data_IF_272886525090
#
_entry.id   IF_272886525090
#
_cell.length_a   1.000
_cell.length_b   1.000
_cell.length_c   1.000
_cell.angle_alpha   90.00
_cell.angle_beta   90.00
_cell.angle_gamma   90.00
#
_symmetry.space_group_name_H-M   'P 1'
#
loop_
_entity.id
_entity.type
_entity.pdbx_description
1 polymer ?
#
# COMPACT_ATOMS: atom_id res chain seq x y z
N UNK A 1 4.82 13.93 -25.55
CA UNK A 1 4.74 13.06 -24.69
C UNK A 1 5.20 13.66 -23.24
N UNK A 2 4.18 13.81 -22.13
CA UNK A 2 4.48 13.95 -20.99
C UNK A 2 5.48 13.87 -20.01
N UNK A 3 5.98 14.39 -19.10
CA UNK A 3 7.32 14.15 -18.03
C UNK A 3 6.40 13.14 -17.30
N UNK A 4 5.73 13.45 -17.13
CA UNK A 4 4.56 11.70 -16.23
C UNK A 4 4.63 10.70 -16.87
N UNK A 5 3.81 10.69 -18.34
CA UNK A 5 3.96 9.64 -19.36
C UNK A 5 5.29 8.68 -19.46
N UNK A 6 6.15 9.60 -19.73
CA UNK A 6 8.13 8.58 -19.48
C UNK A 6 7.88 7.96 -18.10
N UNK A 7 7.34 9.00 -17.49
CA UNK A 7 7.98 8.24 -16.13
C UNK A 7 7.36 7.25 -15.66
N UNK A 8 6.07 6.68 -15.64
CA UNK A 8 5.25 5.92 -15.54
C UNK A 8 5.59 4.78 -16.59
N UNK A 9 6.03 4.76 -17.61
CA UNK A 9 6.37 4.10 -18.83
C UNK A 9 8.28 3.45 -17.65
N UNK A 10 8.67 4.34 -17.72
CA UNK A 10 9.49 3.35 -17.23
C UNK A 10 9.60 2.79 -15.89
N UNK A 11 8.82 3.27 -14.90
CA UNK A 11 7.93 2.74 -13.25
C UNK A 11 7.90 1.38 -14.03
N UNK A 12 6.93 0.86 -14.71
CA UNK A 12 6.17 0.09 -15.46
C UNK A 12 7.66 -0.98 -15.96
N UNK A 13 8.41 -0.50 -16.96
CA UNK A 13 9.65 -1.63 -17.12
C UNK A 13 10.69 -1.37 -15.70
N UNK A 14 10.80 -1.08 -15.07
CA UNK A 14 11.68 -1.11 -13.97
C UNK A 14 10.96 -2.35 -12.81
N UNK A 15 9.41 -2.04 -12.99
CA UNK A 15 8.42 -3.23 -11.77
C UNK A 15 8.86 -4.52 -12.98
N UNK A 16 8.73 -4.85 -13.96
CA UNK A 16 8.23 -6.19 -14.59
C UNK A 16 10.30 -6.63 -14.46
N UNK A 17 11.28 -5.86 -14.49
CA UNK A 17 12.52 -6.07 -14.84
C UNK A 17 12.88 -6.97 -13.04
N UNK A 18 12.27 -5.74 -12.22
CA UNK A 18 12.96 -6.29 -10.85
C UNK A 18 11.72 -7.19 -10.78
N UNK A 19 10.81 -8.22 -11.11
CA UNK A 19 9.82 -9.06 -11.14
C UNK A 19 8.69 -8.86 -9.86
N UNK A 20 8.44 -7.44 -10.09
CA UNK A 20 7.05 -7.52 -8.76
C UNK A 20 6.14 -8.00 -9.13
N UNK A 21 5.88 -8.47 -10.49
CA UNK A 21 4.57 -8.20 -11.21
C UNK A 21 4.32 -9.66 -11.13
N UNK A 22 5.30 -10.42 -10.61
CA UNK A 22 5.33 -11.57 -10.83
C UNK A 22 5.55 -12.02 -9.23
N UNK A 23 5.76 -11.38 -8.55
CA UNK A 23 6.16 -11.37 -7.08
C UNK A 23 4.40 -11.43 -6.81
N UNK A 24 3.63 -10.22 -7.35
CA UNK A 24 2.40 -9.59 -7.17
C UNK A 24 1.08 -10.63 -7.66
N UNK A 25 1.26 -11.42 -9.19
CA UNK A 25 0.72 -12.70 -8.69
C UNK A 25 0.42 -14.01 -7.83
N UNK A 26 1.89 -14.26 -7.68
CA UNK A 26 2.62 -15.03 -6.81
C UNK A 26 1.48 -14.96 -5.59
N UNK A 27 1.50 -13.50 -4.80
CA UNK A 27 1.40 -13.24 -3.73
C UNK A 27 -0.41 -12.99 -4.00
N UNK A 28 -1.32 -13.04 -5.37
CA UNK A 28 -2.52 -13.30 -5.48
C UNK A 28 -3.19 -14.89 -5.15
N UNK A 29 -2.27 -15.54 -5.83
CA UNK A 29 -2.36 -16.95 -5.92
C UNK A 29 -2.07 -18.07 -4.75
N UNK A 30 -1.28 -17.21 -3.69
CA UNK A 30 -1.08 -17.68 -2.50
C UNK A 30 -2.37 -17.22 -1.64
N UNK A 31 -2.87 -16.21 -1.57
CA UNK A 31 -4.00 -15.80 -1.23
C UNK A 31 -5.36 -16.43 -1.72
N UNK A 32 -5.68 -16.99 -2.99
CA UNK A 32 -6.57 -18.03 -3.50
C UNK A 32 -6.36 -19.48 -2.52
N UNK A 33 -5.07 -19.90 -3.02
CA UNK A 33 -4.71 -20.88 -2.19
C UNK A 33 -5.02 -21.03 -0.49
N UNK A 34 -5.18 -20.22 0.27
CA UNK A 34 -5.38 -20.10 1.32
C UNK A 34 -6.98 -19.83 1.74
N UNK A 35 -7.54 -19.01 0.67
CA UNK A 35 -9.38 -18.43 0.85
C UNK A 35 -10.21 -19.95 0.06
N UNK A 36 -9.62 -20.86 -0.96
CA UNK A 36 -10.48 -21.39 -2.24
C UNK A 36 -10.88 -22.77 -0.87
N UNK A 37 -10.00 -23.20 -0.36
CA UNK A 37 -10.28 -24.32 1.11
C UNK A 37 -10.65 -24.07 1.79
N UNK A 38 -11.33 -22.73 2.18
CA UNK A 38 -12.66 -22.65 3.50
C UNK A 38 -13.94 -22.62 2.73
N UNK A 39 -14.66 -22.94 3.96
CA UNK A 39 -16.00 -22.91 3.56
C UNK A 39 -16.35 -21.80 3.40
N UNK A 40 -17.96 -21.07 2.06
CA UNK A 40 -18.23 -20.14 1.32
C UNK A 40 -18.31 -19.41 2.61
N UNK A 41 -19.16 -19.89 3.81
CA UNK A 41 -19.95 -19.16 4.92
C UNK A 41 -19.05 -18.42 5.68
N UNK A 42 -17.32 -18.78 5.87
CA UNK A 42 -16.55 -18.12 6.66
C UNK A 42 -15.57 -16.99 5.45
N UNK A 43 -15.64 -17.51 4.20
CA UNK A 43 -14.25 -16.45 3.65
C UNK A 43 -14.91 -15.13 3.80
N UNK A 44 -16.11 -14.67 3.85
CA UNK A 44 -16.39 -13.39 3.84
C UNK A 44 -15.44 -12.54 5.18
N UNK A 45 -15.48 -13.89 6.30
CA UNK A 45 -14.92 -13.10 7.90
C UNK A 45 -13.41 -13.32 7.25
N UNK A 46 -12.95 -14.07 6.66
CA UNK A 46 -11.45 -13.95 6.63
C UNK A 46 -11.11 -12.91 5.76
N UNK A 47 -11.72 -12.77 4.83
CA UNK A 47 -11.14 -11.94 3.36
C UNK A 47 -10.76 -10.07 3.52
N UNK A 48 -10.92 -9.45 4.53
CA UNK A 48 -11.11 -8.21 4.82
C UNK A 48 -9.56 -8.82 5.65
N UNK A 49 -9.00 -9.57 6.82
CA UNK A 49 -7.66 -9.51 6.60
C UNK A 49 -6.40 -10.12 5.43
N UNK A 50 -7.27 -10.81 4.71
CA UNK A 50 -6.55 -10.96 3.26
C UNK A 50 -5.64 -9.73 2.55
N UNK A 51 -6.83 -8.80 2.40
CA UNK A 51 -6.79 -7.41 2.23
C UNK A 51 -5.58 -6.93 2.76
N UNK A 52 -5.85 -6.97 3.79
CA UNK A 52 -5.31 -5.99 4.34
C UNK A 52 -3.60 -6.42 4.63
N UNK A 53 -3.07 -8.05 4.63
CA UNK A 53 -2.04 -8.65 4.38
C UNK A 53 -1.72 -8.15 3.46
N UNK A 54 -2.09 -8.28 2.00
CA UNK A 54 -1.72 -8.19 0.69
C UNK A 54 -1.71 -6.41 0.52
N UNK A 55 -2.35 -5.58 0.99
CA UNK A 55 -2.22 -4.03 1.07
C UNK A 55 -0.54 -3.61 1.57
N UNK A 56 -0.60 -4.85 2.79
CA UNK A 56 0.89 -4.64 3.95
C UNK A 56 2.16 -4.93 2.52
N UNK A 57 1.92 -6.40 2.23
CA UNK A 57 3.19 -6.46 1.28
C UNK A 57 3.03 -5.84 -0.39
N UNK A 58 1.98 -5.69 -0.75
CA UNK A 58 2.77 -4.84 -1.97
C UNK A 58 2.50 -3.36 -1.64
N UNK A 59 1.41 -2.48 -0.78
CA UNK A 59 1.68 -1.48 -0.16
C UNK A 59 2.70 -0.99 0.29
N UNK A 60 3.26 -1.93 1.36
CA UNK A 60 4.78 -1.74 2.39
C UNK A 60 5.84 -2.02 1.72
N UNK A 61 5.86 -3.14 1.33
CA UNK A 61 6.79 -3.80 1.43
C UNK A 61 7.60 -3.27 -0.53
N UNK A 62 6.69 -3.58 -1.47
CA UNK A 62 6.77 -3.55 -2.51
C UNK A 62 7.65 -1.78 -3.37
N UNK A 63 6.95 -0.80 -2.46
CA UNK A 63 7.68 0.16 -2.68
C UNK A 63 9.27 0.76 -2.19
N UNK A 64 9.26 0.19 -0.75
CA UNK A 64 10.30 -0.02 0.18
C UNK A 64 11.61 -0.99 -0.51
N UNK A 65 11.10 -1.93 -0.99
CA UNK A 65 12.01 -2.59 -2.36
C UNK A 65 12.35 -1.94 -3.38
N UNK A 66 11.67 -1.58 -3.94
CA UNK A 66 11.84 -0.77 -5.55
C UNK A 66 12.89 0.75 -5.04
N UNK A 67 12.53 1.33 -3.97
CA UNK A 67 13.58 1.53 -3.62
C UNK A 67 14.57 1.89 -3.28
N UNK A 68 15.22 0.36 -2.33
CA UNK A 68 16.12 0.06 -2.29
C UNK A 68 16.84 -0.59 -3.40
N UNK A 69 16.07 -1.54 -4.15
CA UNK A 69 16.82 -1.53 -5.39
C UNK A 69 17.45 -0.13 -6.63
N UNK A 70 16.66 0.65 -6.44
CA UNK A 70 17.03 2.25 -6.98
C UNK A 70 18.09 2.68 -6.71
N UNK A 71 18.69 2.24 -4.93
CA UNK A 71 19.35 3.09 -4.39
C UNK A 71 20.93 2.13 -4.33
N UNK A 72 20.76 1.05 -4.86
CA UNK A 72 21.74 -0.17 -5.11
C UNK A 72 21.95 0.37 -6.65
N UNK A 73 21.29 0.31 -7.85
CA UNK A 73 21.94 0.38 -9.02
C UNK A 73 21.68 1.96 -9.02
N UNK A 74 22.06 2.64 -8.34
CA UNK A 74 22.30 4.53 -8.39
C UNK A 74 21.25 5.12 -9.59
N UNK A 75 20.46 4.83 -9.66
CA UNK A 75 19.35 5.47 -10.19
C UNK A 75 18.68 6.64 -9.64
N UNK A 76 18.56 6.97 -8.67
CA UNK A 76 17.96 7.33 -8.05
C UNK A 76 19.25 9.01 -8.05
N UNK A 77 20.44 8.98 -7.98
CA UNK A 77 21.56 9.84 -8.06
C UNK A 77 21.08 10.16 -9.97
N UNK A 78 21.06 9.52 -10.72
CA UNK A 78 20.39 9.89 -11.96
C UNK A 78 19.36 10.45 -12.13
N UNK A 79 18.41 10.21 -11.16
CA UNK A 79 17.24 10.98 -11.28
C UNK A 79 16.72 12.23 -10.76
N UNK A 80 18.21 12.93 -10.18
CA UNK A 80 18.08 13.92 -9.88
C UNK A 80 18.95 15.06 -10.42
N UNK A 81 19.59 14.38 -11.58
CA UNK A 81 20.40 14.76 -12.73
C UNK A 81 19.54 15.29 -14.02
N UNK A 82 17.89 14.69 -13.95
CA UNK A 82 16.91 15.10 -15.20
C UNK A 82 16.05 16.25 -14.79
N UNK A 83 15.09 16.94 -15.39
CA UNK A 83 14.18 17.56 -15.56
C UNK A 83 12.93 16.94 -14.68
N UNK A 84 13.17 15.80 -14.08
CA UNK A 84 11.88 14.77 -13.69
C UNK A 84 11.60 15.71 -11.95
N UNK A 85 10.49 15.88 -12.16
CA UNK A 85 9.86 16.14 -10.42
C UNK A 85 10.00 15.12 -9.49
N UNK A 86 10.04 15.35 -8.58
CA UNK A 86 9.73 14.43 -6.94
C UNK A 86 8.30 14.31 -7.30
N UNK A 87 7.44 15.11 -7.65
CA UNK A 87 5.55 14.93 -7.99
C UNK A 87 5.52 14.18 -8.59
N UNK A 88 6.16 13.90 -9.90
CA UNK A 88 5.87 13.22 -11.19
C UNK A 88 6.71 11.58 -10.72
N UNK A 89 8.04 11.45 -9.88
CA UNK A 89 8.58 10.57 -10.07
C UNK A 89 7.88 9.47 -8.90
N UNK A 90 7.28 10.20 -7.79
CA UNK A 90 6.20 9.64 -6.87
C UNK A 90 4.85 9.12 -7.20
N UNK A 91 4.34 9.92 -7.69
CA UNK A 91 3.17 9.59 -8.27
C UNK A 91 2.87 8.86 -9.51
N UNK A 92 3.80 8.60 -10.24
CA UNK A 92 4.29 7.17 -11.33
C UNK A 92 4.24 5.77 -10.44
N UNK A 93 5.30 6.24 -9.60
CA UNK A 93 5.55 4.87 -8.91
C UNK A 93 4.08 4.57 -8.27
N UNK A 94 3.73 5.38 -7.02
CA UNK A 94 2.46 5.07 -6.77
C UNK A 94 1.11 4.44 -7.68
N UNK A 95 1.22 5.18 -8.61
CA UNK A 95 -0.13 5.09 -9.35
C UNK A 95 0.35 3.26 -10.06
N UNK A 96 1.13 2.77 -10.38
CA UNK A 96 1.45 1.50 -10.75
C UNK A 96 1.74 0.47 -10.15
N UNK A 97 1.77 1.23 -8.55
CA UNK A 97 1.68 -0.40 -7.50
C UNK A 97 0.44 -0.44 -6.91
N UNK A 98 -0.52 1.18 -6.71
CA UNK A 98 -1.83 0.91 -6.38
C UNK A 98 -2.50 0.11 -7.68
N UNK A 99 -2.18 0.17 -9.00
CA UNK A 99 -2.70 -0.59 -9.79
C UNK A 99 -2.81 -2.43 -9.83
N UNK A 100 -0.97 -2.53 -9.40
CA UNK A 100 -0.74 -3.74 -9.31
C UNK A 100 -1.86 -4.12 -7.87
N UNK A 101 -1.80 -3.84 -6.55
CA UNK A 101 -2.57 -4.42 -5.80
C UNK A 101 -3.89 -4.29 -6.00
N UNK A 102 -4.58 -3.16 -6.58
CA UNK A 102 -6.25 -3.16 -6.96
C UNK A 102 -6.45 -4.50 -7.83
N UNK A 103 -5.46 -4.38 -9.43
CA UNK A 103 -5.69 -5.57 -9.80
C UNK A 103 -5.11 -6.67 -9.18
N UNK A 104 -4.47 -7.58 -8.54
CA UNK A 104 -4.38 -8.60 -7.19
C UNK A 104 -5.63 -8.81 -6.24
N UNK A 105 -6.26 -7.95 -5.72
CA UNK A 105 -7.24 -7.63 -4.73
C UNK A 105 -8.43 -7.67 -5.40
N UNK A 106 -8.84 -6.99 -6.36
CA UNK A 106 -10.28 -7.51 -7.64
C UNK A 106 -10.00 -8.83 -7.93
N UNK A 107 -8.94 -9.69 -8.85
CA UNK A 107 -8.55 -10.68 -9.28
C UNK A 107 -9.06 -11.63 -7.86
N UNK A 108 -8.57 -11.52 -6.68
CA UNK A 108 -8.83 -12.44 -5.91
C UNK A 108 -10.04 -12.46 -5.05
N UNK A 109 -11.28 -11.43 -4.86
CA UNK A 109 -12.44 -11.43 -4.61
C UNK A 109 -13.24 -11.65 -5.59
N UNK A 110 -12.93 -11.37 -7.26
CA UNK A 110 -13.75 -11.74 -8.16
C UNK A 110 -14.01 -13.49 -8.13
N UNK A 111 -12.67 -14.18 -7.67
CA UNK A 111 -12.61 -15.64 -7.81
C UNK A 111 -13.40 -16.06 -6.58
N UNK A 112 -13.54 -15.47 -5.46
CA UNK A 112 -14.02 -16.09 -4.26
C UNK A 112 -15.14 -15.69 -4.24
N UNK A 113 -15.80 -14.56 -4.31
CA UNK A 113 -17.21 -13.83 -3.77
C UNK A 113 -17.62 -13.54 -5.19
N UNK A 114 -17.11 -14.24 -6.54
CA UNK A 114 -17.83 -13.49 -7.49
C UNK A 114 -18.00 -11.59 -8.19
N UNK A 115 -18.51 -11.56 -9.20
CA UNK A 115 -18.68 -10.07 -9.37
C UNK A 115 -19.81 -9.09 -8.92
N UNK A 116 -19.82 -8.23 -7.53
CA UNK A 116 -20.75 -8.04 -6.88
C UNK A 116 -20.88 -6.64 -6.10
N UNK A 117 -21.91 -6.00 -5.84
CA UNK A 117 -21.91 -4.90 -4.99
C UNK A 117 -20.99 -4.48 -3.73
N UNK A 118 -20.12 -5.48 -3.59
CA UNK A 118 -18.66 -5.49 -2.46
C UNK A 118 -17.40 -5.08 -3.30
N UNK A 119 -17.14 -4.82 -4.31
CA UNK A 119 -16.35 -4.64 -5.72
C UNK A 119 -16.35 -3.19 -4.91
N UNK A 120 -17.61 -2.01 -4.77
CA UNK A 120 -17.40 -0.60 -5.04
C UNK A 120 -16.01 -0.01 -3.23
N UNK A 121 -16.39 -0.63 -2.38
CA UNK A 121 -16.42 -1.01 -0.96
C UNK A 121 -14.69 -1.13 -1.33
N UNK A 122 -14.85 -2.69 -1.73
CA UNK A 122 -13.38 -3.21 -1.60
C UNK A 122 -12.19 -2.01 -2.21
N UNK A 123 -12.38 -1.83 -3.15
CA UNK A 123 -11.51 -0.89 -4.28
C UNK A 123 -11.75 0.43 -3.68
N UNK A 124 -12.12 1.03 -2.93
CA UNK A 124 -12.02 2.64 -2.34
C UNK A 124 -11.16 1.76 -1.10
N UNK A 125 -11.45 1.05 -0.67
CA UNK A 125 -10.41 0.29 0.27
C UNK A 125 -9.10 -0.05 0.45
N UNK A 126 -8.97 -0.59 -0.72
CA UNK A 126 -7.84 -1.27 -1.38
C UNK A 126 -6.88 -0.17 -2.06
N UNK A 127 -7.27 0.92 -2.56
CA UNK A 127 -6.81 1.90 -2.72
C UNK A 127 -6.22 3.07 -1.80
N UNK A 128 -7.25 3.35 -0.92
CA UNK A 128 -6.60 4.48 0.30
C UNK A 128 -5.52 3.20 0.59
N UNK A 129 -6.00 1.96 1.88
CA UNK A 129 -5.19 1.16 2.50
C UNK A 129 -3.51 1.04 1.71
N UNK A 130 -3.48 0.98 0.76
CA UNK A 130 -2.65 0.66 -0.44
C UNK A 130 -1.39 1.90 -1.00
N UNK A 131 -2.41 3.38 -0.72
CA UNK A 131 -2.00 4.92 -0.40
C UNK A 131 -1.44 4.86 0.65
N UNK A 132 -1.90 4.62 1.65
CA UNK A 132 -1.26 5.03 3.23
C UNK A 132 0.04 4.01 2.93
N UNK A 133 -0.25 2.99 2.83
CA UNK A 133 1.40 1.76 3.19
C UNK A 133 2.11 2.30 2.44
N UNK A 134 1.93 2.36 0.51
CA UNK A 134 3.02 2.95 -0.07
C UNK A 134 4.14 4.30 0.63
N UNK A 135 2.84 5.30 0.52
CA UNK A 135 3.54 6.31 1.67
C UNK A 135 4.58 6.21 2.86
N UNK A 136 3.54 5.42 3.77
CA UNK A 136 4.83 5.06 4.86
C UNK A 136 6.03 4.10 4.32
N UNK A 137 6.09 3.17 3.28
CA UNK A 137 7.09 1.86 3.33
C UNK A 137 7.71 2.77 2.51
N UNK A 138 7.85 4.36 1.51
CA UNK A 138 8.44 4.77 1.09
C UNK A 138 8.78 5.70 1.80
N UNK A 139 8.48 6.65 2.86
CA UNK A 139 8.94 7.58 3.57
C UNK A 139 10.23 6.69 5.02
N UNK A 140 9.38 5.75 5.25
CA UNK A 140 9.92 4.78 6.10
C UNK A 140 11.71 3.95 5.46
N UNK A 141 11.54 3.99 4.55
CA UNK A 141 13.30 3.46 3.57
C UNK A 141 14.24 4.36 2.95
N UNK A 142 13.80 5.66 3.09
CA UNK A 142 14.42 6.87 2.77
C UNK A 142 15.77 6.94 3.44
N UNK A 143 15.54 7.20 4.96
CA UNK A 143 16.74 7.18 6.10
C UNK A 143 17.53 5.64 6.25
N UNK A 144 17.45 4.59 5.42
CA UNK A 144 18.26 3.35 5.34
C UNK A 144 18.93 3.11 4.50
N UNK A 145 19.81 2.90 4.08
CA UNK A 145 21.35 2.08 3.59
C UNK A 145 21.20 0.70 3.42
N UNK A 146 20.55 -0.43 3.93
CA UNK A 146 20.45 -1.26 4.19
C UNK A 146 18.89 -2.05 4.52
N UNK A 147 18.73 -3.09 3.41
CA UNK A 147 17.25 -3.66 3.48
C UNK A 147 16.99 -4.21 5.04
N UNK A 148 17.74 -5.44 5.10
CA UNK A 148 17.78 -5.48 6.22
C UNK A 148 17.28 -4.83 8.05
N UNK A 149 18.43 -3.88 7.93
CA UNK A 149 18.15 -2.77 8.85
C UNK A 149 16.52 -2.07 9.25
N UNK A 150 16.23 -2.00 7.89
CA UNK A 150 14.91 -1.26 7.23
C UNK A 150 13.93 -2.39 7.98
N UNK A 151 14.06 -3.38 7.66
CA UNK A 151 12.93 -4.60 7.57
C UNK A 151 12.86 -4.47 8.67
N UNK A 152 13.95 -4.72 9.66
CA UNK A 152 13.82 -4.89 11.63
C UNK A 152 13.30 -3.99 11.82
N UNK A 153 13.67 -2.74 11.51
CA UNK A 153 13.44 -1.16 12.29
C UNK A 153 12.08 -0.81 11.94
N UNK A 154 11.23 -1.66 10.76
CA UNK A 154 10.08 -1.36 10.31
C UNK A 154 8.72 -2.05 11.52
N UNK A 155 9.57 -3.16 11.82
CA UNK A 155 8.24 -4.29 11.87
C UNK A 155 7.40 -3.56 13.11
N UNK A 156 8.13 -3.18 14.02
CA UNK A 156 7.06 -2.43 14.96
C UNK A 156 5.64 -0.97 14.76
N UNK A 157 6.56 -0.03 13.82
CA UNK A 157 5.21 0.82 13.27
C UNK A 157 4.50 -0.53 12.22
N UNK A 158 5.17 -1.19 11.51
CA UNK A 158 4.36 -1.96 11.01
C UNK A 158 3.07 -2.75 11.47
N UNK A 159 3.71 -3.53 12.67
CA UNK A 159 2.70 -3.86 13.39
C UNK A 159 1.40 -3.16 13.90
N UNK A 160 1.93 -1.24 14.52
CA UNK A 160 1.05 -0.19 15.22
C UNK A 160 -0.06 -0.19 13.68
N UNK A 161 0.10 -0.29 12.61
CA UNK A 161 -0.62 -0.23 11.27
C UNK A 161 -1.24 -1.29 11.23
N UNK A 162 -1.38 -2.57 11.74
CA UNK A 162 -1.96 -3.64 11.73
C UNK A 162 -2.91 -3.72 13.16
N UNK A 163 -2.88 -3.00 14.03
CA UNK A 163 -3.35 -2.75 15.36
C UNK A 163 -5.26 -3.01 14.96
N UNK A 164 -5.70 -2.04 13.96
CA UNK A 164 -6.99 -2.05 13.37
C UNK A 164 -7.19 -3.70 13.20
N UNK A 165 -6.99 -4.52 12.75
CA UNK A 165 -7.51 -6.15 13.12
C UNK A 165 -8.02 -6.58 14.11
N UNK A 166 -7.24 -6.32 15.11
CA UNK A 166 -7.95 -6.46 16.44
C UNK A 166 -9.42 -5.72 16.88
N UNK A 167 -9.68 -4.93 16.10
CA UNK A 167 -10.99 -4.41 16.10
C UNK A 167 -12.15 -4.66 15.29
N UNK A 168 -11.28 -5.21 14.28
CA UNK A 168 -12.61 -5.66 13.33
C UNK A 168 -13.05 -7.27 13.66
N UNK A 169 -11.58 -7.51 14.79
CA UNK A 169 -11.84 -9.51 15.13
C UNK A 169 -12.65 -9.18 16.42
N UNK A 170 -13.05 -7.87 17.11
CA UNK A 170 -13.66 -8.35 18.71
C UNK A 170 -12.79 -8.63 19.83
N UNK A 171 -11.40 -8.42 19.52
CA UNK A 171 -10.44 -8.93 20.21
C UNK A 171 -10.15 -7.90 21.04
N UNK A 172 -9.95 -6.41 20.48
CA UNK A 172 -10.16 -4.97 21.11
C UNK A 172 -10.70 -4.02 20.49
N UNK A 173 -11.86 -3.78 20.93
CA UNK A 173 -12.43 -3.06 19.91
C UNK A 173 -12.55 -1.67 20.95
N UNK A 174 -11.50 -1.19 20.51
CA UNK A 174 -10.88 0.02 21.53
C UNK A 174 -11.13 1.64 20.33
N UNK A 175 -11.30 2.65 20.46
CA UNK A 175 -11.79 3.78 20.32
C UNK A 175 -10.65 4.58 19.49
N UNK A 176 -9.02 3.97 20.18
CA UNK A 176 -8.07 5.00 20.07
C UNK A 176 -7.56 4.51 18.36
N UNK A 177 -8.11 3.03 18.31
CA UNK A 177 -7.63 2.17 16.88
C UNK A 177 -7.79 2.90 15.62
N UNK A 178 -8.86 4.01 15.53
CA UNK A 178 -9.72 5.58 15.33
C UNK A 178 -8.20 6.29 15.07
N UNK A 179 -7.18 6.33 15.37
CA UNK A 179 -6.00 6.85 15.04
C UNK A 179 -5.10 6.59 14.04
N UNK A 180 -5.33 5.14 13.40
CA UNK A 180 -5.03 4.46 13.03
C UNK A 180 -5.31 4.62 11.42
N UNK A 181 -4.39 4.82 10.32
CA UNK A 181 -5.12 5.51 9.39
C UNK A 181 -5.58 3.92 8.39
N UNK A 182 -5.16 2.51 8.53
CA UNK A 182 -5.35 1.80 8.17
C UNK A 182 -6.74 1.27 8.47
N UNK A 183 -7.44 1.32 9.95
CA UNK A 183 -8.65 1.53 10.48
C UNK A 183 -10.20 1.95 9.36
N UNK A 184 -9.71 3.51 8.48
CA UNK A 184 -10.47 3.37 7.53
C UNK A 184 -10.68 2.77 6.46
N UNK A 185 -9.45 1.67 5.80
CA UNK A 185 -9.95 0.92 4.36
C UNK A 185 -10.22 -0.42 5.51
N UNK A 186 -10.00 -0.74 6.47
CA UNK A 186 -10.87 -1.82 7.40
C UNK A 186 -12.09 -2.26 7.21
N UNK A 187 -12.79 -1.32 7.91
CA UNK A 187 -14.24 -0.45 8.21
C UNK A 187 -14.86 -0.90 6.72
N UNK A 188 -14.37 -0.50 5.55
CA UNK A 188 -14.53 -0.13 3.51
C UNK A 188 -14.82 -2.45 3.87
N UNK A 189 -13.92 -2.64 3.72
CA UNK A 189 -13.71 -4.39 3.94
C UNK A 189 -14.65 -5.11 4.91
N UNK A 190 -14.91 -4.64 6.20
CA UNK A 190 -15.81 -5.25 6.90
C UNK A 190 -16.86 -4.67 6.48
N UNK A 191 -17.34 -3.60 5.81
CA UNK A 191 -18.80 -3.23 5.28
C UNK A 191 -19.11 -4.10 4.00
N UNK A 192 -18.00 -4.25 2.98
CA UNK A 192 -18.00 -5.18 1.77
C UNK A 192 -18.61 -6.41 2.07
N UNK A 193 -18.03 -7.42 2.96
CA UNK A 193 -18.34 -8.47 3.38
C UNK A 193 -19.72 -8.56 4.33
N UNK A 194 -19.94 -8.06 4.59
CA UNK A 194 -21.29 -7.73 5.17
C UNK A 194 -20.92 -8.09 6.99
N UNK A 195 -19.77 -8.24 7.23
CA UNK A 195 -19.18 -7.66 9.01
C UNK A 195 -20.12 -6.88 9.60
N UNK A 196 -19.87 -5.76 8.94
CA UNK A 196 -20.09 -4.32 9.71
C UNK A 196 -21.29 -3.59 8.78
N UNK A 197 -21.98 -3.02 9.65
CA UNK A 197 -23.00 -1.87 9.20
C UNK A 197 -22.73 -0.65 9.37
N UNK A 198 -22.00 0.01 8.24
CA UNK A 198 -21.38 1.36 8.62
C UNK A 198 -22.21 2.58 9.07
N UNK A 199 -22.40 3.65 10.02
CA UNK A 199 -23.03 4.74 10.09
C UNK A 199 -22.48 6.00 8.68
N UNK A 200 -23.00 7.16 8.34
CA UNK A 200 -22.97 7.73 7.44
C UNK A 200 -21.34 8.79 7.77
N UNK A 201 -21.24 8.91 9.42
CA UNK A 201 -20.12 9.61 9.92
C UNK A 201 -19.05 8.53 9.48
N UNK A 202 -18.99 7.23 9.80
CA UNK A 202 -17.99 6.32 9.57
C UNK A 202 -17.16 5.87 8.58
N UNK A 203 -18.33 6.26 7.37
CA UNK A 203 -17.93 6.48 5.60
C UNK A 203 -16.81 7.79 5.49
N UNK A 204 -17.55 8.89 5.64
CA UNK A 204 -16.97 10.05 5.86
C UNK A 204 -15.36 9.68 6.50
N UNK A 205 -15.33 9.19 7.80
CA UNK A 205 -13.69 8.78 8.40
C UNK A 205 -13.21 7.94 7.70
N UNK A 206 -13.87 7.26 6.97
CA UNK A 206 -13.27 6.28 6.07
C UNK A 206 -12.55 6.27 4.73
N UNK A 207 -13.20 7.30 4.37
CA UNK A 207 -12.58 7.72 3.38
C UNK A 207 -11.15 8.96 3.24
N UNK A 208 -11.70 10.41 4.54
CA UNK A 208 -11.20 11.14 4.77
C UNK A 208 -9.68 11.50 5.41
N UNK A 209 -9.94 10.01 6.36
CA UNK A 209 -8.85 10.15 7.31
C UNK A 209 -7.57 9.36 6.77
N UNK A 210 -7.42 8.34 6.06
CA UNK A 210 -6.38 8.01 5.36
C UNK A 210 -6.29 8.57 4.66
N UNK A 211 -6.89 9.87 3.58
CA UNK A 211 -6.40 10.75 2.88
C UNK A 211 -5.70 11.55 3.34
N UNK A 212 -6.19 12.22 4.36
CA UNK A 212 -5.45 13.35 5.39
C UNK A 212 -3.78 12.80 5.56
N UNK A 213 -4.29 11.33 6.11
CA UNK A 213 -2.98 10.54 6.62
C UNK A 213 -1.80 10.49 5.42
N UNK A 214 -2.37 10.33 4.06
CA UNK A 214 -1.52 10.21 2.87
C UNK A 214 -1.13 11.50 2.45
N UNK A 215 -1.92 12.53 2.21
CA UNK A 215 -1.38 13.76 2.14
C UNK A 215 -0.30 14.01 3.17
N UNK A 216 -0.38 13.55 4.30
CA UNK A 216 0.71 14.11 5.71
C UNK A 216 1.77 13.30 5.66
N UNK A 217 1.96 11.86 5.15
CA UNK A 217 2.93 11.00 5.00
C UNK A 217 3.69 11.55 3.22
N UNK A 218 3.03 11.88 2.51
CA UNK A 218 3.28 12.42 1.20
C UNK A 218 4.61 13.99 1.60
N UNK A 219 4.13 14.43 2.56
CA UNK A 219 4.98 15.83 2.76
C UNK A 219 6.03 14.95 3.60
N UNK A 220 5.64 14.26 3.80
CA UNK A 220 7.18 14.03 5.09
C UNK A 220 7.86 13.08 3.84
N UNK A 221 7.60 12.41 2.89
CA UNK A 221 7.94 11.58 2.13
C UNK A 221 9.34 12.76 1.20
N UNK A 222 8.46 13.56 0.70
CA UNK A 222 8.94 14.94 0.62
C UNK A 222 10.38 15.63 1.21
N UNK A 223 10.07 15.77 2.25
CA UNK A 223 11.49 16.42 3.23
C UNK A 223 12.06 15.25 3.38
N UNK A 224 11.79 14.10 3.98
CA UNK A 224 12.87 12.88 3.84
C UNK A 224 13.86 12.84 2.46
N UNK A 225 13.04 12.96 1.04
CA UNK A 225 13.80 12.34 -0.24
C UNK A 225 15.14 13.80 -0.15
N UNK A 226 14.28 15.02 0.33
CA UNK A 226 15.25 16.47 -0.12
C UNK A 226 16.78 16.08 1.11
N UNK A 227 16.38 15.37 2.30
CA UNK A 227 17.38 15.15 3.28
C UNK A 227 18.40 14.19 2.96
N UNK A 228 17.77 13.13 2.48
CA UNK A 228 18.49 11.73 2.55
C UNK A 228 18.93 11.27 1.23
N UNK A 229 18.43 11.63 -0.29
CA UNK A 229 18.61 11.89 -1.29
C UNK A 229 19.37 12.47 -2.09
N UNK A 230 19.00 13.72 -2.10
CA UNK A 230 19.42 15.07 -2.52
C UNK A 230 21.02 15.52 -1.71
N UNK A 231 21.15 15.66 -0.46
CA UNK A 231 22.16 16.14 0.28
C UNK A 231 22.95 15.13 -0.01
N UNK A 232 22.75 14.31 0.23
CA UNK A 232 23.35 12.79 0.41
C UNK A 232 24.36 12.71 -1.15
N UNK A 233 23.87 13.12 -2.25
CA UNK A 233 24.44 13.18 -3.61
C UNK A 233 25.15 14.00 -3.91
N UNK A 234 25.87 15.14 -3.14
CA UNK A 234 26.80 15.70 -2.94
C UNK A 234 26.15 16.84 -4.48
N UNK A 235 25.37 17.19 -4.69
CA UNK A 235 24.91 18.28 -5.31
C UNK A 235 23.93 19.69 -4.19
N UNK A 236 25.00 19.86 -4.01
CA UNK A 236 24.81 21.59 -2.89
C UNK A 236 25.92 22.89 -3.67
#
# INVERSE_FOLDING_TARGET
>A
MSRWSSALRLEVSTQVRQKFLHAALISGLLWLALLLPIPRDVRPIIEPYVLVGDIAIIGFFFIGGSVFFEKQERTLGALICTPLRFREYVSAKIAVLVAISLGVAVFVVVVTHGMGRHLLPVTAGVVLGTLVMLLTGFASALPFDSVSDWFLSTTVPLAVLALPVLHLSGIWPNPVLYLVPTQGPLLLFGAAFGQLTLAPWQIVYALGYPLACAAGLYLLGRTLFAQFVVERSGVA
#
